data_IF_030798071000
#
_entry.id   IF_030798071000
#
_cell.length_a   1.000
_cell.length_b   1.000
_cell.length_c   1.000
_cell.angle_alpha   90.00
_cell.angle_beta   90.00
_cell.angle_gamma   90.00
#
_symmetry.space_group_name_H-M   'P 1'
#
loop_
_entity.id
_entity.type
_entity.pdbx_description
1 polymer ?
#
# COMPACT_ATOMS: atom_id res chain seq x y z
N UNK A 1 -5.21 -1.66 11.66
CA UNK A 1 -4.19 -2.54 11.07
C UNK A 1 -4.70 -3.30 10.02
N UNK A 2 -3.71 -3.13 8.83
CA UNK A 2 -3.82 -3.99 7.30
C UNK A 2 -3.47 -5.10 7.36
N UNK A 3 -4.32 -6.23 6.76
CA UNK A 3 -3.86 -7.49 6.54
C UNK A 3 -4.11 -7.77 4.63
N UNK A 4 -4.07 -8.99 4.43
CA UNK A 4 -3.86 -9.35 3.13
C UNK A 4 -5.69 -9.21 2.68
N UNK A 5 -6.60 -8.97 3.30
CA UNK A 5 -7.78 -8.94 2.97
C UNK A 5 -8.60 -7.46 3.22
N UNK A 6 -7.46 -6.48 3.78
CA UNK A 6 -8.09 -5.32 3.54
C UNK A 6 -8.01 -4.80 1.68
N UNK A 7 -8.99 -3.77 1.71
CA UNK A 7 -9.72 -3.44 0.13
C UNK A 7 -8.47 -2.69 -0.25
N UNK A 8 -8.04 -2.46 -1.55
CA UNK A 8 -6.96 -1.59 -1.88
C UNK A 8 -7.21 -0.51 -2.11
N UNK A 9 -8.53 -0.47 -2.34
CA UNK A 9 -9.17 1.36 -2.13
C UNK A 9 -9.09 1.95 -0.81
N UNK A 10 -9.07 1.38 0.62
CA UNK A 10 -9.48 1.30 1.87
C UNK A 10 -7.83 2.01 2.11
N UNK A 11 -7.55 0.93 1.91
CA UNK A 11 -5.46 1.32 1.97
C UNK A 11 -4.78 2.22 1.56
N UNK A 12 -5.43 2.72 0.32
CA UNK A 12 -4.71 4.19 -0.72
C UNK A 12 -5.42 5.30 -0.16
N UNK A 13 -6.49 5.21 0.88
CA UNK A 13 -7.03 6.25 1.50
C UNK A 13 -6.29 6.81 2.58
N UNK A 14 -5.63 5.87 3.20
CA UNK A 14 -4.32 6.08 3.91
C UNK A 14 -3.22 7.07 3.99
N UNK A 15 -3.12 7.99 5.02
CA UNK A 15 -1.72 8.79 5.27
C UNK A 15 -0.70 8.20 4.59
N UNK A 16 0.07 8.47 3.17
CA UNK A 16 1.32 7.93 3.09
C UNK A 16 1.33 6.66 2.31
N UNK A 17 0.31 5.80 1.96
CA UNK A 17 0.04 4.35 1.45
C UNK A 17 0.39 4.69 -0.32
N UNK A 18 -0.46 5.41 -0.46
CA UNK A 18 0.27 5.76 -2.44
C UNK A 18 1.68 5.88 -2.46
N UNK A 19 2.31 6.44 -1.72
CA UNK A 19 3.59 6.91 -1.53
C UNK A 19 4.64 6.03 -1.33
N UNK A 20 4.13 5.06 -0.39
CA UNK A 20 4.70 3.78 0.43
C UNK A 20 4.61 2.60 -0.51
N UNK A 21 3.35 2.51 -1.09
CA UNK A 21 3.11 1.65 -2.63
C UNK A 21 4.46 1.74 -3.97
N UNK A 22 4.10 3.54 -4.10
CA UNK A 22 4.87 3.84 -5.35
C UNK A 22 6.74 3.27 -5.12
N UNK A 23 7.09 3.19 -3.94
CA UNK A 23 8.21 3.70 -3.42
C UNK A 23 8.69 1.96 -3.77
N UNK A 24 8.22 0.88 -3.50
CA UNK A 24 7.89 -0.19 -3.06
C UNK A 24 7.64 -1.12 -4.57
N UNK A 25 7.51 -0.23 -5.28
CA UNK A 25 6.99 -0.38 -6.80
C UNK A 25 5.68 -1.28 -6.96
N UNK A 26 4.39 -1.24 -6.04
CA UNK A 26 3.69 -1.62 -6.37
C UNK A 26 2.39 -0.49 -6.79
N UNK A 27 2.67 -0.28 -8.16
CA UNK A 27 1.34 0.03 -8.38
C UNK A 27 -0.08 -0.02 -8.43
N UNK A 28 -1.11 0.78 -7.70
CA UNK A 28 -2.29 0.04 -7.10
C UNK A 28 -3.11 0.46 -8.33
N UNK A 29 -2.96 1.58 -9.11
CA UNK A 29 -4.06 1.71 -10.31
C UNK A 29 -3.25 1.33 -11.87
N UNK A 30 -4.81 0.82 -12.51
CA UNK A 30 -4.85 0.61 -13.34
C UNK A 30 -5.09 1.45 -14.70
N UNK A 31 -4.80 1.37 -16.20
CA UNK A 31 -5.25 1.72 -17.23
C UNK A 31 -6.98 1.61 -17.10
N UNK A 32 -7.16 1.20 -16.63
CA UNK A 32 -9.36 1.04 -16.13
C UNK A 32 -9.65 1.52 -15.26
N UNK A 33 -8.85 2.53 -14.28
CA UNK A 33 -9.39 3.06 -13.04
C UNK A 33 -8.79 1.78 -12.15
N UNK A 34 -9.55 1.90 -10.73
CA UNK A 34 -9.54 1.93 -9.42
C UNK A 34 -9.55 0.16 -9.58
N UNK A 35 -8.47 -0.71 -8.33
CA UNK A 35 -8.53 -1.98 -8.19
C UNK A 35 -9.03 -2.66 -7.66
N UNK A 36 -10.24 -2.77 -7.86
CA UNK A 36 -11.52 -3.62 -6.62
C UNK A 36 -11.11 -4.35 -6.28
N UNK A 37 -9.59 -5.09 -5.67
CA UNK A 37 -9.21 -6.15 -5.01
C UNK A 37 -9.06 -5.83 -3.47
N UNK A 38 -8.71 -7.40 -3.12
CA UNK A 38 -7.58 -7.23 -1.83
C UNK A 38 -6.46 -6.78 -1.97
N UNK A 39 -5.39 -6.52 -0.61
CA UNK A 39 -4.26 -6.01 -1.01
C UNK A 39 -3.24 -7.57 -1.33
N UNK A 40 -3.39 -8.30 -0.64
CA UNK A 40 -2.68 -10.01 -0.96
C UNK A 40 -3.00 -10.36 -2.11
N UNK A 41 -3.68 -9.91 -2.95
CA UNK A 41 -4.50 -10.04 -4.21
C UNK A 41 -3.94 -9.28 -5.08
N UNK A 42 -3.56 -7.75 -4.94
CA UNK A 42 -2.49 -6.97 -5.59
C UNK A 42 -1.30 -7.21 -5.42
N UNK A 43 -0.62 -7.29 -4.37
CA UNK A 43 0.66 -8.07 -4.31
C UNK A 43 1.08 -9.66 -4.96
N UNK A 44 0.30 -10.40 -4.70
CA UNK A 44 0.14 -11.33 -6.49
C UNK A 44 0.40 -10.58 -7.04
N UNK A 45 -0.31 -9.97 -7.99
CA UNK A 45 -0.48 -9.92 -9.55
C UNK A 45 0.74 -8.82 -9.57
N UNK A 46 1.33 -8.04 -8.91
CA UNK A 46 2.45 -7.27 -8.81
C UNK A 46 3.95 -8.34 -9.04
N UNK A 47 3.50 -9.56 -8.07
CA UNK A 47 4.71 -10.59 -7.69
C UNK A 47 5.69 -10.14 -6.63
N UNK A 48 5.13 -9.48 -6.09
CA UNK A 48 6.06 -8.66 -4.63
C UNK A 48 6.55 -9.81 -3.56
N UNK A 49 7.51 -10.12 -3.77
CA UNK A 49 8.31 -11.03 -3.34
C UNK A 49 8.13 -11.73 -2.14
N UNK A 50 8.19 -10.77 -1.00
CA UNK A 50 7.68 -10.93 0.13
C UNK A 50 6.23 -9.61 0.69
N UNK A 51 4.94 -10.42 0.39
CA UNK A 51 4.08 -9.66 1.05
C UNK A 51 3.82 -9.82 1.89
N UNK A 52 4.61 -10.21 3.09
CA UNK A 52 3.93 -10.05 4.49
C UNK A 52 5.19 -8.79 4.97
N UNK A 53 6.42 -8.92 4.72
CA UNK A 53 7.44 -8.09 4.58
C UNK A 53 6.57 -6.40 4.16
N UNK A 54 5.79 -6.66 3.27
CA UNK A 54 5.33 -5.49 2.29
C UNK A 54 4.63 -4.68 3.33
N UNK A 55 3.25 -5.80 3.94
CA UNK A 55 2.31 -5.27 4.50
C UNK A 55 2.84 -5.36 6.51
N UNK A 56 3.61 -5.33 6.97
CA UNK A 56 4.20 -5.02 8.04
C UNK A 56 4.72 -3.58 7.97
N UNK A 57 5.54 -3.59 6.97
CA UNK A 57 6.42 -1.92 6.60
C UNK A 57 5.50 -0.84 6.21
N UNK A 58 3.87 -1.12 5.71
CA UNK A 58 2.81 -0.61 5.61
C UNK A 58 2.63 -0.28 6.62
N UNK A 59 1.88 -1.05 8.16
CA UNK A 59 1.49 -1.00 9.21
C UNK A 59 2.43 -0.01 9.57
N UNK A 60 3.79 -0.15 10.33
CA UNK A 60 4.46 0.35 11.15
C UNK A 60 4.55 2.10 10.29
N UNK A 61 4.52 2.30 9.22
CA UNK A 61 4.18 3.90 8.18
C UNK A 61 2.92 4.56 9.58
N UNK A 62 1.56 3.48 9.34
CA UNK A 62 0.78 4.04 9.86
C UNK A 62 0.59 4.11 11.44
N UNK A 63 1.40 3.65 11.95
CA UNK A 63 1.80 3.77 13.48
C UNK A 63 2.39 5.16 13.59
N UNK A 64 3.32 5.38 12.70
CA UNK A 64 3.94 6.66 12.56
C UNK A 64 3.94 7.60 11.01
N UNK A 65 3.26 8.23 11.11
CA UNK A 65 2.62 8.51 9.41
C UNK A 65 3.83 10.11 9.99
N UNK A 66 4.53 10.03 8.41
CA UNK A 66 5.47 11.47 8.33
C UNK A 66 4.42 13.02 7.98
N UNK A 67 4.92 13.37 9.07
CA UNK A 67 4.12 15.12 9.27
C UNK A 67 3.95 15.70 7.47
N UNK A 68 2.72 15.88 7.47
CA UNK A 68 1.96 16.71 6.42
C UNK A 68 3.37 17.87 6.51
N UNK A 69 3.49 18.07 4.91
CA UNK A 69 3.07 17.53 3.61
C UNK A 69 4.01 16.41 2.88
N UNK A 70 4.94 16.23 3.47
CA UNK A 70 6.12 15.33 2.52
C UNK A 70 6.64 14.55 3.45
N UNK A 71 7.05 14.82 4.81
CA UNK A 71 7.69 13.45 5.33
C UNK A 71 8.79 13.42 4.90
N UNK A 72 9.73 13.71 3.85
CA UNK A 72 11.00 14.06 3.26
C UNK A 72 12.01 14.69 3.56
N UNK A 73 12.99 13.84 4.98
CA UNK A 73 13.88 14.59 5.09
C UNK A 73 15.01 13.83 4.43
#
# INVERSE_FOLDING_TARGET
MITKDSLVEEVLNLPGAVSYCVRHGVSAFSCSGEFPCTLGRLLEIRKVGDPEAFIAGLNALLESPPPWPWGLK
#
